data_IF_746727353142
#
_entry.id   IF_746727353142
#
_cell.length_a   1.000
_cell.length_b   1.000
_cell.length_c   1.000
_cell.angle_alpha   90.00
_cell.angle_beta   90.00
_cell.angle_gamma   90.00
#
_symmetry.space_group_name_H-M   'P 1'
#
loop_
_entity.id
_entity.type
_entity.pdbx_description
1 polymer ?
#
# COMPACT_ATOMS: atom_id res chain seq x y z
N UNK A 1 -2.75 83.92 -24.97
CA UNK A 1 -2.38 84.35 -26.01
C UNK A 1 -1.24 83.95 -26.28
N UNK A 2 -0.54 82.84 -27.04
CA UNK A 2 0.54 82.81 -27.31
C UNK A 2 1.72 82.03 -27.45
N UNK A 3 2.01 80.67 -27.83
CA UNK A 3 2.71 79.84 -28.38
C UNK A 3 4.29 80.13 -27.96
N UNK A 4 5.03 79.39 -28.00
CA UNK A 4 6.09 78.62 -28.86
C UNK A 4 7.62 78.19 -27.63
N UNK A 5 7.26 76.45 -27.52
CA UNK A 5 8.26 75.74 -28.61
C UNK A 5 9.44 75.81 -28.51
N UNK A 6 10.46 75.09 -27.71
CA UNK A 6 11.50 74.94 -28.42
C UNK A 6 11.75 73.39 -27.88
N UNK A 7 11.76 72.45 -29.27
CA UNK A 7 11.73 71.18 -28.66
C UNK A 7 13.25 71.06 -29.18
N UNK A 8 14.20 70.05 -28.27
CA UNK A 8 15.43 69.87 -28.61
C UNK A 8 15.27 67.90 -27.84
N UNK A 9 15.18 67.26 -29.12
CA UNK A 9 15.81 65.60 -28.67
C UNK A 9 16.43 65.00 -27.94
N UNK A 10 16.56 64.44 -26.91
CA UNK A 10 17.44 64.00 -25.66
C UNK A 10 17.48 62.35 -26.93
N UNK A 11 18.97 61.90 -27.27
CA UNK A 11 19.01 60.48 -27.27
C UNK A 11 18.98 59.81 -26.22
N UNK A 12 17.84 59.10 -25.41
CA UNK A 12 18.42 58.18 -24.23
C UNK A 12 18.70 57.18 -24.84
N UNK A 13 19.45 56.79 -24.91
CA UNK A 13 20.36 54.88 -25.30
C UNK A 13 19.86 54.34 -23.83
N UNK A 14 19.06 53.20 -23.99
CA UNK A 14 18.57 51.98 -23.34
C UNK A 14 19.65 51.42 -23.75
N UNK A 15 20.28 51.35 -22.61
CA UNK A 15 21.28 49.85 -22.33
C UNK A 15 20.23 48.93 -21.48
N UNK A 16 20.27 47.98 -22.44
CA UNK A 16 19.19 46.37 -22.20
C UNK A 16 20.82 45.66 -21.65
N UNK A 17 20.46 45.95 -19.81
CA UNK A 17 21.42 44.61 -19.20
C UNK A 17 21.42 43.37 -19.45
N UNK A 18 21.50 43.04 -20.57
CA UNK A 18 21.13 41.05 -20.20
C UNK A 18 22.12 40.50 -19.12
N UNK A 19 21.53 40.62 -17.85
CA UNK A 19 21.96 39.58 -16.74
C UNK A 19 22.49 38.35 -17.91
N UNK A 20 23.89 37.88 -17.21
CA UNK A 20 23.66 36.36 -17.79
C UNK A 20 23.71 35.67 -17.09
N UNK A 21 22.17 34.46 -17.17
CA UNK A 21 21.70 33.36 -16.44
C UNK A 21 22.87 32.74 -16.17
N UNK A 22 23.38 32.30 -15.15
CA UNK A 22 24.15 31.22 -14.76
C UNK A 22 23.92 30.26 -15.43
N UNK A 23 23.81 29.97 -16.28
CA UNK A 23 23.90 28.48 -17.11
C UNK A 23 24.69 27.06 -16.42
N UNK A 24 24.48 26.49 -15.48
CA UNK A 24 25.18 25.32 -14.73
C UNK A 24 25.13 24.42 -15.76
N UNK A 25 26.55 24.52 -16.80
CA UNK A 25 26.86 23.29 -17.80
C UNK A 25 26.57 21.91 -16.75
N UNK A 26 25.71 21.05 -17.37
CA UNK A 26 25.39 19.97 -16.82
C UNK A 26 26.91 19.28 -17.18
N UNK A 27 27.22 18.32 -16.25
CA UNK A 27 28.33 17.89 -16.54
C UNK A 27 28.42 16.57 -17.92
N UNK A 28 28.57 16.16 -18.95
CA UNK A 28 28.37 14.88 -19.64
C UNK A 28 27.58 13.84 -19.52
N UNK A 29 28.16 13.66 -17.96
CA UNK A 29 27.56 12.35 -17.09
C UNK A 29 26.65 12.72 -16.57
N UNK A 30 25.52 13.58 -16.44
CA UNK A 30 24.17 13.76 -16.14
C UNK A 30 23.29 13.92 -17.04
N UNK A 31 23.50 14.52 -18.78
CA UNK A 31 22.77 13.65 -19.38
C UNK A 31 22.80 12.30 -19.80
N UNK A 32 24.08 11.35 -19.66
CA UNK A 32 24.14 10.46 -19.51
C UNK A 32 22.96 9.61 -18.77
N UNK A 33 23.14 9.73 -17.71
CA UNK A 33 21.76 8.98 -16.20
C UNK A 33 20.29 9.25 -16.74
N UNK A 34 20.38 10.27 -17.00
CA UNK A 34 19.16 11.08 -17.62
C UNK A 34 18.34 9.93 -18.60
N UNK A 35 19.44 9.52 -19.87
CA UNK A 35 18.96 9.02 -21.02
C UNK A 35 19.01 7.52 -20.09
N UNK A 36 20.00 6.83 -19.66
CA UNK A 36 19.75 5.67 -18.76
C UNK A 36 18.65 5.34 -17.95
N UNK A 37 18.29 6.28 -17.37
CA UNK A 37 16.72 6.46 -16.28
C UNK A 37 15.94 6.40 -17.68
N UNK A 38 15.36 6.87 -18.90
CA UNK A 38 14.21 6.61 -19.76
C UNK A 38 14.37 5.67 -20.35
N UNK A 39 15.82 4.62 -20.65
CA UNK A 39 15.96 3.87 -21.16
C UNK A 39 15.48 2.63 -20.41
N UNK A 40 15.84 2.89 -18.63
CA UNK A 40 15.41 1.50 -17.78
C UNK A 40 13.54 1.53 -17.77
N UNK A 41 13.24 3.12 -17.61
CA UNK A 41 11.67 2.67 -18.37
C UNK A 41 11.07 2.26 -19.21
N UNK A 42 11.65 1.95 -20.76
CA UNK A 42 11.33 1.31 -21.56
C UNK A 42 12.07 -0.13 -21.48
N UNK A 43 12.71 -0.31 -20.53
CA UNK A 43 13.50 -2.09 -20.17
C UNK A 43 14.16 -1.92 -21.55
N UNK A 44 14.97 -0.90 -22.31
CA UNK A 44 15.86 -1.25 -22.96
C UNK A 44 17.65 -1.71 -22.71
N UNK A 45 17.41 -3.11 -22.38
CA UNK A 45 18.51 -3.61 -21.40
C UNK A 45 20.18 -2.90 -22.72
N UNK A 46 20.00 -3.01 -23.95
CA UNK A 46 20.91 -2.36 -24.77
C UNK A 46 21.55 -1.03 -24.53
N UNK A 47 20.60 -0.53 -24.77
CA UNK A 47 21.23 1.26 -24.16
C UNK A 47 21.14 1.07 -23.09
N UNK A 48 21.07 0.56 -21.99
CA UNK A 48 21.49 0.56 -20.81
C UNK A 48 23.39 -0.13 -20.54
N UNK A 49 23.32 -1.25 -21.53
CA UNK A 49 25.10 -1.53 -21.39
C UNK A 49 25.49 -0.67 -22.26
N UNK A 50 25.62 -0.41 -23.44
CA UNK A 50 25.88 0.77 -24.20
C UNK A 50 26.51 1.90 -23.19
N UNK A 51 25.28 2.56 -22.59
CA UNK A 51 25.77 3.41 -21.68
C UNK A 51 26.41 3.59 -19.88
N UNK A 52 26.58 2.30 -19.91
CA UNK A 52 27.18 2.31 -18.31
C UNK A 52 28.52 2.56 -17.90
N UNK A 53 29.31 2.61 -19.34
CA UNK A 53 30.73 2.90 -18.53
C UNK A 53 30.97 4.17 -18.69
N UNK A 54 29.88 4.81 -19.29
CA UNK A 54 29.80 6.06 -19.44
C UNK A 54 29.94 7.38 -17.53
N UNK A 55 29.51 6.15 -16.91
CA UNK A 55 28.66 6.67 -15.56
C UNK A 55 29.63 6.25 -14.75
N UNK A 56 30.97 5.67 -14.60
CA UNK A 56 32.02 5.56 -14.10
C UNK A 56 32.65 6.39 -13.44
N UNK A 57 32.47 6.61 -12.32
CA UNK A 57 33.00 7.62 -11.24
C UNK A 57 31.78 9.14 -10.80
N UNK A 58 30.66 8.82 -11.64
CA UNK A 58 29.59 9.65 -11.18
C UNK A 58 29.20 9.61 -9.65
N UNK A 59 28.66 10.42 -9.37
CA UNK A 59 27.90 10.69 -8.06
C UNK A 59 26.47 9.31 -8.12
N UNK A 60 25.96 9.32 -9.19
CA UNK A 60 24.62 8.70 -9.28
C UNK A 60 25.20 7.18 -9.92
N UNK A 61 26.15 6.94 -9.90
CA UNK A 61 26.83 5.60 -10.97
C UNK A 61 26.37 4.36 -10.37
N UNK A 62 25.73 4.17 -9.01
CA UNK A 62 25.04 3.40 -8.69
C UNK A 62 23.48 2.81 -8.90
N UNK A 63 23.15 4.55 -9.41
CA UNK A 63 21.73 3.84 -10.61
C UNK A 63 21.86 3.28 -11.39
N UNK A 64 23.07 3.48 -12.05
CA UNK A 64 22.92 3.74 -13.64
C UNK A 64 23.41 1.83 -13.51
N UNK A 65 24.14 1.29 -13.12
CA UNK A 65 24.69 0.06 -12.49
C UNK A 65 23.17 -0.78 -12.25
N UNK A 66 22.34 -0.42 -11.38
CA UNK A 66 20.98 -0.57 -10.73
C UNK A 66 20.37 -1.36 -11.62
N UNK A 67 20.11 -0.06 -12.74
CA UNK A 67 19.02 -0.15 -13.77
C UNK A 67 19.86 -1.18 -14.82
N UNK A 68 20.83 -0.94 -15.32
CA UNK A 68 21.60 -1.86 -16.51
C UNK A 68 21.65 -3.39 -15.88
N UNK A 69 21.58 -4.00 -14.58
CA UNK A 69 21.66 -5.26 -13.78
C UNK A 69 19.79 -5.53 -13.39
N UNK A 70 19.52 -4.94 -13.44
CA UNK A 70 17.76 -5.13 -13.63
C UNK A 70 17.16 -5.33 -14.32
N UNK A 71 17.96 -4.72 -15.75
CA UNK A 71 16.93 -4.64 -16.88
C UNK A 71 17.29 -6.43 -17.79
N UNK A 72 18.16 -6.89 -17.14
CA UNK A 72 18.82 -8.26 -17.61
C UNK A 72 18.54 -9.05 -15.94
N UNK A 73 18.05 -8.83 -15.09
CA UNK A 73 18.17 -9.80 -13.63
C UNK A 73 17.91 -11.15 -13.90
N UNK A 74 16.70 -11.61 -14.66
CA UNK A 74 16.00 -12.53 -14.99
C UNK A 74 17.24 -13.92 -15.70
N UNK A 75 18.38 -13.59 -16.54
CA UNK A 75 19.79 -14.08 -17.14
C UNK A 75 21.03 -13.83 -15.66
N UNK A 76 20.65 -13.04 -14.81
CA UNK A 76 22.01 -12.95 -14.43
C UNK A 76 22.65 -14.11 -13.37
N UNK A 77 23.82 -14.60 -13.25
CA UNK A 77 24.13 -15.12 -12.36
C UNK A 77 24.24 -14.77 -11.33
N UNK A 78 24.38 -15.77 -10.00
CA UNK A 78 24.48 -15.41 -8.50
C UNK A 78 25.42 -14.61 -8.56
N UNK A 79 26.86 -14.66 -9.04
CA UNK A 79 28.22 -13.83 -8.74
C UNK A 79 27.75 -12.39 -9.04
N UNK A 80 27.74 -11.80 -10.35
CA UNK A 80 27.00 -10.61 -10.74
C UNK A 80 25.90 -10.04 -9.41
N UNK A 81 25.22 -10.64 -9.26
CA UNK A 81 24.00 -10.11 -8.01
C UNK A 81 24.84 -9.87 -6.94
N UNK A 82 25.66 -10.67 -6.31
CA UNK A 82 26.88 -10.79 -5.04
C UNK A 82 27.32 -9.80 -5.40
N UNK A 83 28.06 -9.19 -6.61
CA UNK A 83 28.96 -8.46 -6.69
C UNK A 83 28.77 -7.19 -6.68
N UNK A 84 27.20 -6.85 -7.10
CA UNK A 84 27.05 -5.85 -6.89
C UNK A 84 26.42 -5.30 -5.37
N UNK A 85 25.95 -6.21 -4.61
CA UNK A 85 25.42 -6.04 -3.65
C UNK A 85 26.33 -5.49 -2.99
N UNK A 86 27.77 -6.32 -2.58
CA UNK A 86 28.65 -6.25 -2.12
C UNK A 86 29.75 -5.01 -2.22
N UNK A 87 29.87 -4.31 -3.66
CA UNK A 87 29.40 -3.20 -4.00
C UNK A 87 29.34 -2.08 -3.67
N UNK A 88 27.78 -2.24 -3.47
CA UNK A 88 26.55 -1.05 -3.33
C UNK A 88 26.58 -1.51 -2.33
N UNK A 89 26.66 -2.01 -1.19
CA UNK A 89 26.79 -2.40 0.38
C UNK A 89 25.56 -1.10 1.20
N UNK A 90 24.68 -1.11 1.71
CA UNK A 90 23.85 -0.38 2.40
C UNK A 90 23.38 1.09 1.62
N UNK A 91 23.35 0.68 0.21
CA UNK A 91 22.80 1.66 -0.70
C UNK A 91 21.28 1.67 -0.72
N UNK A 92 20.11 2.47 -1.25
CA UNK A 92 19.08 1.91 -1.60
C UNK A 92 18.94 1.12 -3.07
N UNK A 93 19.69 1.05 -3.79
CA UNK A 93 19.59 0.38 -4.65
C UNK A 93 20.60 -1.11 -4.74
N UNK A 94 21.18 -1.19 -3.40
CA UNK A 94 21.85 -2.63 -3.29
C UNK A 94 20.48 -3.40 -2.54
N UNK A 95 19.66 -2.70 -1.30
CA UNK A 95 18.90 -3.49 -0.86
C UNK A 95 17.30 -3.55 -1.82
N UNK A 96 17.04 -2.43 -2.95
CA UNK A 96 16.36 -2.65 -3.68
C UNK A 96 16.58 -3.99 -5.03
N UNK A 97 17.65 -3.92 -5.24
CA UNK A 97 18.35 -5.50 -6.44
C UNK A 97 17.99 -6.26 -5.15
N UNK A 98 18.14 -6.79 -4.25
CA UNK A 98 18.55 -7.87 -3.28
C UNK A 98 16.77 -8.42 -3.22
N UNK A 99 16.02 -6.94 -2.82
CA UNK A 99 14.15 -7.58 -2.75
C UNK A 99 14.16 -8.23 -4.62
N UNK A 100 14.40 -7.61 -5.61
CA UNK A 100 13.96 -7.97 -7.04
C UNK A 100 14.94 -9.44 -6.79
N UNK A 101 15.87 -9.54 -6.57
CA UNK A 101 16.73 -10.73 -6.38
C UNK A 101 16.17 -12.07 -5.88
N UNK A 102 15.74 -11.72 -4.81
CA UNK A 102 14.95 -12.34 -3.70
C UNK A 102 13.48 -12.78 -3.94
N UNK A 103 12.67 -11.96 -5.26
CA UNK A 103 11.02 -12.54 -5.47
C UNK A 103 12.02 -13.49 -6.68
N UNK A 104 12.80 -13.50 -7.58
CA UNK A 104 13.29 -14.12 -8.40
C UNK A 104 13.40 -15.46 -8.17
N UNK A 105 14.25 -15.53 -6.68
CA UNK A 105 14.96 -16.99 -5.98
C UNK A 105 13.82 -17.40 -5.37
N UNK A 106 12.69 -16.37 -4.71
CA UNK A 106 11.51 -17.25 -4.49
C UNK A 106 10.25 -18.27 -5.57
N UNK A 107 10.09 -16.83 -6.74
CA UNK A 107 10.15 -17.48 -7.63
C UNK A 107 10.06 -18.99 -8.26
N UNK A 108 11.51 -19.18 -8.53
CA UNK A 108 12.49 -20.55 -8.36
C UNK A 108 12.29 -21.42 -7.82
N UNK A 109 12.08 -20.92 -6.34
CA UNK A 109 12.54 -22.12 -5.15
C UNK A 109 13.49 -22.49 -4.96
N UNK A 110 14.36 -21.52 -5.18
CA UNK A 110 15.69 -21.98 -4.47
C UNK A 110 15.80 -21.06 -3.24
N UNK A 111 15.37 -22.10 -1.83
CA UNK A 111 14.95 -21.36 -0.81
C UNK A 111 16.44 -21.08 -0.02
N UNK A 112 17.60 -21.97 -0.68
CA UNK A 112 18.88 -21.77 0.12
C UNK A 112 19.61 -20.61 0.26
N UNK A 113 19.20 -20.02 -1.20
CA UNK A 113 20.13 -18.77 -1.84
C UNK A 113 19.35 -17.95 -1.10
N UNK A 114 17.53 -17.51 -1.36
CA UNK A 114 16.69 -17.16 -0.54
C UNK A 114 17.09 -16.68 0.80
N UNK A 115 17.12 -17.39 1.78
CA UNK A 115 16.78 -17.83 3.06
C UNK A 115 18.30 -16.68 3.69
N UNK A 116 19.77 -17.14 2.74
CA UNK A 116 21.40 -16.47 2.36
C UNK A 116 20.81 -15.02 2.49
N UNK A 117 19.84 -14.93 1.66
CA UNK A 117 20.17 -13.54 0.82
C UNK A 117 19.01 -11.98 2.00
N UNK A 118 18.20 -12.80 2.39
CA UNK A 118 17.33 -12.40 3.34
C UNK A 118 17.15 -11.88 4.46
N UNK A 119 18.68 -12.64 5.20
CA UNK A 119 19.02 -12.02 6.70
C UNK A 119 19.75 -10.40 5.89
N UNK A 120 19.85 -10.44 5.63
CA UNK A 120 20.73 -8.69 5.17
C UNK A 120 19.37 -7.68 4.47
N UNK A 121 18.18 -8.27 4.19
CA UNK A 121 16.99 -7.47 3.40
C UNK A 121 16.96 -6.22 4.78
N UNK A 122 17.09 -4.99 4.26
CA UNK A 122 16.74 -4.45 5.15
C UNK A 122 15.25 -3.23 5.13
N UNK A 123 14.88 -3.29 4.57
CA UNK A 123 13.44 -2.74 4.01
C UNK A 123 12.43 -3.43 4.60
N UNK A 124 12.63 -4.52 4.39
CA UNK A 124 11.20 -5.36 4.65
C UNK A 124 10.10 -4.91 4.11
N UNK A 125 9.60 -4.42 3.34
CA UNK A 125 8.55 -3.49 2.91
C UNK A 125 7.53 -4.38 1.71
N UNK A 126 8.35 -5.59 1.10
CA UNK A 126 7.48 -6.44 0.10
C UNK A 126 6.97 -7.89 0.90
N UNK A 127 6.22 -7.87 0.81
CA UNK A 127 5.05 -8.76 1.21
C UNK A 127 5.39 -9.84 0.96
N UNK A 128 5.54 -10.37 -0.81
CA UNK A 128 5.45 -11.22 -1.33
C UNK A 128 6.93 -12.13 -0.47
N UNK A 129 8.03 -11.44 0.49
CA UNK A 129 9.25 -11.92 0.84
C UNK A 129 9.13 -12.99 1.77
N UNK A 130 8.15 -11.42 2.65
CA UNK A 130 7.59 -12.26 4.34
C UNK A 130 6.35 -13.40 3.65
N UNK A 131 5.70 -13.53 2.70
CA UNK A 131 4.95 -14.97 2.40
C UNK A 131 6.07 -16.22 2.10
N UNK A 132 6.99 -15.85 1.16
CA UNK A 132 7.81 -16.51 1.16
C UNK A 132 8.63 -17.11 2.64
N UNK A 133 9.03 -16.93 3.40
CA UNK A 133 9.37 -16.90 4.42
C UNK A 133 8.78 -17.91 5.13
N UNK A 134 7.47 -17.73 5.19
CA UNK A 134 5.90 -18.20 5.98
C UNK A 134 5.69 -19.61 5.70
N UNK A 135 6.29 -19.57 4.15
CA UNK A 135 6.40 -21.11 3.27
C UNK A 135 7.11 -21.74 3.77
N UNK A 136 8.68 -21.17 3.21
CA UNK A 136 9.60 -21.83 3.74
C UNK A 136 9.59 -22.86 5.60
N UNK A 137 9.36 -21.56 6.67
CA UNK A 137 8.94 -21.79 7.67
C UNK A 137 7.82 -23.17 8.21
N UNK A 138 7.02 -23.31 7.68
CA UNK A 138 6.15 -24.07 7.02
C UNK A 138 6.94 -25.36 6.68
N UNK A 139 7.13 -25.66 5.36
CA UNK A 139 7.95 -26.59 4.78
C UNK A 139 8.98 -27.36 5.89
N UNK A 140 9.69 -26.75 6.96
CA UNK A 140 10.75 -27.48 7.61
C UNK A 140 10.40 -27.36 9.14
N UNK A 141 8.74 -27.04 9.17
CA UNK A 141 8.04 -27.72 10.34
C UNK A 141 8.60 -26.88 11.59
N UNK A 142 8.74 -25.39 11.53
CA UNK A 142 9.27 -24.05 12.34
C UNK A 142 8.15 -23.07 12.11
N UNK A 143 7.11 -23.49 12.02
CA UNK A 143 6.08 -21.88 11.24
C UNK A 143 5.41 -21.80 13.28
N UNK A 144 5.84 -20.18 13.56
CA UNK A 144 5.21 -19.76 14.45
C UNK A 144 3.43 -20.40 14.41
N UNK A 145 3.44 -19.90 16.16
CA UNK A 145 2.16 -20.21 16.60
C UNK A 145 0.80 -19.31 16.12
N UNK A 146 1.57 -18.03 15.47
CA UNK A 146 0.27 -16.94 14.79
C UNK A 146 0.80 -16.94 13.54
N UNK A 147 1.49 -17.33 12.88
CA UNK A 147 2.13 -17.61 11.34
C UNK A 147 1.19 -17.37 10.24
N UNK A 148 -0.04 -18.76 10.69
CA UNK A 148 -1.27 -19.17 9.95
C UNK A 148 -2.30 -17.88 10.08
N UNK A 149 -2.52 -17.09 10.91
CA UNK A 149 -2.67 -15.59 11.03
C UNK A 149 -2.49 -14.75 10.16
N UNK A 150 -1.04 -14.75 10.19
CA UNK A 150 -0.66 -13.36 9.71
C UNK A 150 -0.58 -14.04 8.35
N UNK A 151 -0.30 -14.89 7.75
CA UNK A 151 -0.55 -15.42 6.76
C UNK A 151 -1.67 -14.61 5.59
N UNK A 152 -3.30 -15.72 6.30
CA UNK A 152 -4.00 -15.38 6.04
C UNK A 152 -4.69 -13.61 5.69
N UNK A 153 -3.82 -12.96 6.77
CA UNK A 153 -4.11 -11.71 7.08
C UNK A 153 -3.25 -10.86 5.13
N UNK A 154 -1.96 -11.06 5.79
CA UNK A 154 -1.05 -10.81 4.49
C UNK A 154 -2.03 -11.09 3.08
N UNK A 155 -2.73 -11.82 2.95
CA UNK A 155 -2.89 -12.59 1.58
C UNK A 155 -4.02 -12.25 1.51
N UNK A 156 -4.92 -12.13 2.05
CA UNK A 156 -6.45 -11.31 2.26
C UNK A 156 -5.64 -9.91 1.60
N UNK A 157 -5.49 -9.61 2.45
CA UNK A 157 -5.10 -8.05 2.13
C UNK A 157 -3.99 -7.08 0.87
N UNK A 158 -3.90 -8.66 0.25
CA UNK A 158 -3.13 -8.32 -1.07
C UNK A 158 -4.23 -7.26 -1.88
N UNK A 159 -3.52 -6.49 -3.08
CA UNK A 159 -4.22 -5.47 -3.52
C UNK A 159 -4.88 -6.37 -5.51
N UNK A 160 -3.98 -7.31 -5.67
CA UNK A 160 -4.04 -8.34 -6.39
C UNK A 160 -3.31 -9.72 -6.09
N UNK A 161 -3.29 -10.66 -7.37
CA UNK A 161 -2.54 -11.91 -7.26
C UNK A 161 -1.35 -11.99 -7.44
N UNK A 162 -0.49 -12.34 -6.44
CA UNK A 162 1.01 -12.38 -6.10
C UNK A 162 1.69 -13.95 -7.06
N UNK A 163 2.65 -14.05 -6.75
CA UNK A 163 3.45 -15.55 -6.72
C UNK A 163 3.63 -15.96 -4.95
N UNK A 164 4.21 -15.14 -4.60
CA UNK A 164 4.59 -15.55 -3.01
C UNK A 164 3.83 -15.76 -2.01
N UNK A 165 2.72 -15.01 -1.38
CA UNK A 165 1.64 -15.24 -0.77
C UNK A 165 0.71 -16.36 -1.50
N UNK A 166 0.60 -16.52 -2.76
CA UNK A 166 -0.28 -17.41 -2.99
C UNK A 166 0.39 -19.19 -2.97
N UNK A 167 1.61 -18.64 -3.35
CA UNK A 167 2.37 -20.20 -2.65
C UNK A 167 2.24 -20.40 -1.66
N UNK A 168 2.49 -19.54 -0.66
CA UNK A 168 2.08 -19.45 0.78
C UNK A 168 1.13 -20.06 1.71
N UNK A 169 -0.06 -19.47 0.80
CA UNK A 169 -1.46 -20.23 0.95
C UNK A 169 -1.41 -21.64 0.39
N UNK A 170 -1.12 -21.80 -0.83
CA UNK A 170 -0.95 -23.11 -1.09
C UNK A 170 -0.34 -24.07 -0.80
N UNK A 171 0.96 -23.88 0.31
CA UNK A 171 1.84 -24.82 1.14
C UNK A 171 1.40 -24.66 2.26
N UNK A 172 0.68 -23.83 3.16
CA UNK A 172 0.07 -23.81 4.54
C UNK A 172 -1.27 -24.52 4.22
N UNK A 173 -1.89 -25.03 3.35
CA UNK A 173 -3.15 -25.10 2.98
C UNK A 173 -3.45 -26.71 3.15
N UNK A 174 -2.06 -26.89 1.96
CA UNK A 174 -1.72 -28.47 2.08
C UNK A 174 -1.12 -29.18 3.07
N UNK A 175 -0.55 -28.48 4.49
CA UNK A 175 -0.26 -28.65 5.47
C UNK A 175 -1.23 -28.47 6.71
N UNK A 176 -2.35 -28.29 6.39
CA UNK A 176 -3.45 -28.22 6.78
C UNK A 176 -3.45 -27.18 8.27
N UNK A 177 -2.01 -26.01 7.59
CA UNK A 177 -2.37 -24.96 8.55
C UNK A 177 -2.90 -23.57 8.32
N UNK A 178 -3.81 -23.71 7.37
CA UNK A 178 -4.44 -22.71 6.45
C UNK A 178 -6.06 -23.27 5.58
N UNK A 179 -6.96 -22.66 6.68
CA UNK A 179 -8.30 -23.32 6.42
C UNK A 179 -9.04 -22.81 4.99
N UNK A 180 -9.99 -23.74 4.34
CA UNK A 180 -10.45 -23.82 3.11
C UNK A 180 -11.01 -22.50 3.28
N UNK A 181 -11.68 -22.00 4.37
CA UNK A 181 -12.96 -20.72 4.11
C UNK A 181 -11.65 -19.33 3.92
N UNK A 182 -10.48 -19.42 4.48
CA UNK A 182 -9.53 -18.35 4.20
C UNK A 182 -9.34 -18.52 2.37
N UNK A 183 -8.66 -19.39 2.09
CA UNK A 183 -9.13 -19.78 0.24
C UNK A 183 -10.32 -19.18 0.22
N UNK A 184 -11.63 -19.42 0.56
CA UNK A 184 -12.26 -19.56 -0.44
C UNK A 184 -13.00 -17.99 -0.04
N UNK A 185 -12.64 -17.05 0.66
CA UNK A 185 -12.47 -15.52 1.31
C UNK A 185 -12.00 -14.96 0.11
N UNK A 186 -10.48 -15.47 0.08
CA UNK A 186 -9.95 -14.96 -1.38
C UNK A 186 -9.97 -14.65 -2.68
N UNK A 187 -11.25 -15.71 -2.79
CA UNK A 187 -11.66 -15.62 -4.07
C UNK A 187 -12.69 -14.97 -4.28
N UNK A 188 -13.71 -14.78 -3.21
CA UNK A 188 -14.79 -13.66 -2.85
C UNK A 188 -13.90 -12.33 -3.23
N UNK A 189 -13.15 -12.15 -2.41
CA UNK A 189 -12.29 -10.76 -2.97
C UNK A 189 -11.99 -10.57 -4.42
N UNK A 190 -11.52 -11.79 -4.95
CA UNK A 190 -11.36 -11.65 -6.31
C UNK A 190 -12.66 -11.17 -7.29
N UNK A 191 -13.27 -11.86 -7.18
CA UNK A 191 -14.89 -11.48 -7.64
C UNK A 191 -15.45 -10.14 -7.70
N UNK A 192 -15.54 -9.92 -6.14
CA UNK A 192 -15.68 -8.02 -5.66
C UNK A 192 -14.87 -7.18 -5.96
N UNK A 193 -13.76 -7.36 -6.15
CA UNK A 193 -12.79 -6.62 -7.33
C UNK A 193 -12.74 -6.69 -8.73
N UNK A 194 -13.39 -7.42 -9.53
CA UNK A 194 -13.53 -8.05 -11.04
C UNK A 194 -12.17 -8.49 -11.08
N UNK A 195 -11.45 -9.58 -10.25
CA UNK A 195 -10.05 -10.08 -10.36
C UNK A 195 -10.34 -11.05 -10.52
N UNK A 196 -10.23 -11.86 -11.94
CA UNK A 196 -10.27 -13.12 -12.41
C UNK A 196 -9.17 -13.62 -12.07
N UNK A 197 -8.15 -13.03 -12.36
CA UNK A 197 -6.72 -14.04 -11.54
C UNK A 197 -6.58 -14.18 -9.91
N UNK A 198 -7.17 -13.28 -9.45
CA UNK A 198 -6.95 -14.15 -8.46
C UNK A 198 -8.10 -14.79 -7.38
N UNK A 199 -9.27 -14.74 -8.32
CA UNK A 199 -10.34 -16.00 -7.61
C UNK A 199 -10.16 -17.76 -8.33
N UNK A 200 -9.38 -17.20 -9.44
CA UNK A 200 -8.54 -18.20 -10.23
C UNK A 200 -7.45 -18.94 -9.31
N UNK A 201 -6.76 -18.31 -8.63
CA UNK A 201 -5.73 -18.95 -8.06
C UNK A 201 -5.87 -19.51 -7.01
N UNK A 202 -6.71 -18.58 -5.97
CA UNK A 202 -7.49 -19.01 -4.64
C UNK A 202 -7.90 -20.46 -4.79
N UNK A 203 -8.97 -20.73 -6.57
CA UNK A 203 -9.88 -21.82 -6.40
C UNK A 203 -8.97 -22.82 -6.33
N UNK A 204 -7.79 -22.82 -7.60
CA UNK A 204 -6.79 -23.54 -8.23
C UNK A 204 -6.41 -24.22 -6.81
N UNK A 205 -5.99 -23.96 -5.54
CA UNK A 205 -5.66 -24.32 -4.20
C UNK A 205 -6.63 -25.29 -3.59
N UNK A 206 -7.76 -24.89 -3.36
CA UNK A 206 -8.76 -25.76 -2.69
C UNK A 206 -10.27 -26.19 -3.32
N UNK A 207 -10.48 -25.73 -4.79
CA UNK A 207 -11.27 -26.42 -5.53
C UNK A 207 -11.13 -26.14 -7.22
N UNK A 208 -10.16 -26.93 -7.49
CA UNK A 208 -9.48 -26.83 -8.96
C UNK A 208 -10.74 -27.32 -10.29
N UNK A 209 -11.92 -28.13 -9.45
CA UNK A 209 -12.82 -28.53 -10.77
C UNK A 209 -13.58 -27.20 -10.80
N UNK A 210 -13.66 -26.04 -9.76
CA UNK A 210 -14.40 -24.87 -10.15
C UNK A 210 -13.50 -23.95 -10.99
N UNK A 211 -12.26 -23.96 -11.35
CA UNK A 211 -11.80 -22.99 -12.30
C UNK A 211 -12.52 -22.44 -13.39
N UNK A 212 -12.51 -23.62 -13.99
CA UNK A 212 -13.07 -23.68 -15.78
C UNK A 212 -14.35 -22.79 -15.78
N UNK A 213 -15.57 -22.66 -14.97
CA UNK A 213 -16.62 -21.59 -15.02
C UNK A 213 -16.11 -19.95 -14.89
N UNK A 214 -15.35 -20.10 -14.13
CA UNK A 214 -14.82 -18.41 -13.48
C UNK A 214 -14.85 -17.89 -14.23
N UNK A 215 -14.13 -17.97 -15.88
CA UNK A 215 -14.38 -16.78 -17.17
C UNK A 215 -15.59 -16.44 -17.61
N UNK A 216 -16.66 -17.15 -17.79
CA UNK A 216 -18.04 -17.13 -18.06
C UNK A 216 -19.06 -15.97 -16.99
N UNK A 217 -18.51 -16.61 -15.88
CA UNK A 217 -18.90 -16.06 -14.46
C UNK A 217 -18.71 -14.67 -14.53
N UNK A 218 -17.44 -14.18 -14.49
CA UNK A 218 -16.64 -12.93 -14.42
C UNK A 218 -17.26 -12.34 -15.66
N UNK A 219 -17.84 -12.55 -16.75
CA UNK A 219 -18.02 -12.00 -17.81
C UNK A 219 -20.09 -11.77 -17.75
N UNK A 220 -20.39 -13.21 -17.40
CA UNK A 220 -21.77 -12.20 -17.26
C UNK A 220 -22.49 -12.87 -16.26
N UNK A 221 -22.54 -12.53 -14.92
CA UNK A 221 -22.75 -13.04 -13.85
C UNK A 221 -24.04 -13.61 -14.02
N UNK A 222 -25.40 -12.83 -13.88
CA UNK A 222 -26.60 -12.84 -14.02
C UNK A 222 -26.96 -13.73 -14.45
N UNK A 223 -26.06 -14.35 -16.34
CA UNK A 223 -26.57 -14.70 -17.61
C UNK A 223 -26.04 -16.24 -16.57
N UNK A 224 -25.16 -16.48 -15.58
CA UNK A 224 -24.42 -17.11 -14.90
C UNK A 224 -25.57 -17.78 -14.16
N UNK A 225 -26.05 -17.14 -13.53
CA UNK A 225 -26.82 -17.63 -12.63
C UNK A 225 -28.18 -17.96 -12.82
N UNK A 226 -28.39 -17.28 -14.08
CA UNK A 226 -29.65 -17.74 -14.81
C UNK A 226 -30.06 -19.07 -15.73
N UNK A 227 -28.44 -19.68 -15.62
CA UNK A 227 -28.73 -20.49 -17.09
C UNK A 227 -29.27 -21.80 -16.06
N UNK A 228 -30.16 -22.10 -16.96
CA UNK A 228 -31.74 -23.54 -16.85
C UNK A 228 -31.10 -24.75 -17.11
N UNK A 229 -29.96 -24.99 -17.97
CA UNK A 229 -29.58 -26.21 -18.11
C UNK A 229 -28.74 -27.23 -16.40
N UNK A 230 -28.09 -26.72 -16.03
CA UNK A 230 -27.70 -26.95 -15.10
C UNK A 230 -27.28 -25.85 -13.68
N UNK A 231 -28.03 -25.92 -12.61
CA UNK A 231 -28.06 -24.87 -11.56
C UNK A 231 -26.58 -24.87 -11.12
N UNK A 232 -25.94 -23.88 -10.80
CA UNK A 232 -24.28 -23.70 -10.37
C UNK A 232 -24.21 -24.34 -9.16
N UNK A 233 -23.19 -24.86 -8.72
CA UNK A 233 -22.46 -25.10 -7.60
C UNK A 233 -22.93 -24.00 -6.67
N UNK A 234 -23.04 -23.66 -5.17
CA UNK A 234 -23.69 -23.08 -4.42
C UNK A 234 -22.44 -21.96 -4.45
N UNK A 235 -20.88 -22.55 -4.02
CA UNK A 235 -19.78 -21.74 -3.68
C UNK A 235 -19.85 -20.67 -5.04
N UNK A 236 -20.09 -21.50 -6.46
CA UNK A 236 -19.91 -20.39 -7.54
C UNK A 236 -21.20 -19.36 -7.70
N UNK A 237 -22.36 -19.92 -7.72
CA UNK A 237 -23.63 -18.99 -7.11
C UNK A 237 -23.35 -18.09 -6.52
N UNK A 238 -22.31 -17.91 -4.97
CA UNK A 238 -21.99 -17.07 -3.98
C UNK A 238 -20.99 -16.05 -5.35
N UNK A 239 -19.96 -16.71 -5.84
CA UNK A 239 -18.86 -15.54 -6.83
C UNK A 239 -20.10 -14.91 -7.47
N UNK A 240 -20.41 -15.26 -8.19
CA UNK A 240 -21.56 -14.93 -9.18
C UNK A 240 -22.23 -13.43 -8.76
N UNK A 241 -23.06 -13.74 -7.74
CA UNK A 241 -23.52 -12.75 -6.82
C UNK A 241 -23.35 -11.45 -5.84
N UNK A 242 -22.17 -12.05 -5.31
CA UNK A 242 -20.75 -11.09 -5.15
C UNK A 242 -20.42 -10.46 -6.47
N UNK A 243 -20.10 -11.06 -7.67
CA UNK A 243 -19.97 -10.34 -9.17
C UNK A 243 -20.91 -9.05 -9.41
N UNK A 244 -21.82 -9.47 -9.46
CA UNK A 244 -23.44 -9.16 -9.89
C UNK A 244 -23.45 -7.70 -8.97
N UNK A 245 -23.46 -7.78 -7.36
CA UNK A 245 -23.51 -7.21 -6.59
C UNK A 245 -22.88 -6.01 -6.46
N UNK A 246 -21.54 -5.85 -6.97
CA UNK A 246 -20.47 -5.12 -7.29
C UNK A 246 -21.15 -4.03 -8.82
N UNK A 247 -21.86 -4.59 -9.65
CA UNK A 247 -22.53 -3.63 -10.46
C UNK A 247 -24.06 -2.99 -10.27
N UNK A 248 -24.76 -3.93 -9.89
CA UNK A 248 -25.91 -4.31 -9.67
C UNK A 248 -26.41 -5.03 -8.03
N UNK A 249 -26.57 -4.02 -7.20
CA UNK A 249 -27.02 -4.80 -5.63
C UNK A 249 -28.05 -4.76 -5.68
N UNK A 250 -29.61 -4.30 -6.51
CA UNK A 250 -30.52 -5.10 -5.79
C UNK A 250 -30.84 -6.08 -6.54
N UNK A 251 -30.73 -6.18 -7.97
CA UNK A 251 -30.74 -7.18 -9.04
C UNK A 251 -30.13 -8.61 -8.05
N UNK A 252 -28.87 -8.18 -7.37
CA UNK A 252 -28.45 -9.29 -6.60
C UNK A 252 -29.44 -9.32 -5.46
N UNK A 253 -29.83 -9.02 -4.53
CA UNK A 253 -30.70 -9.14 -3.61
C UNK A 253 -31.75 -9.81 -4.12
N UNK A 254 -32.55 -9.16 -5.01
CA UNK A 254 -33.60 -10.14 -5.58
C UNK A 254 -33.02 -11.71 -5.82
N UNK A 255 -32.26 -12.12 -6.69
CA UNK A 255 -31.79 -13.49 -6.82
C UNK A 255 -31.38 -13.93 -5.77
N UNK A 256 -30.79 -13.15 -4.34
CA UNK A 256 -30.56 -13.81 -3.10
C UNK A 256 -32.11 -14.28 -2.34
N UNK A 257 -32.94 -13.64 -1.91
CA UNK A 257 -34.25 -13.93 -1.92
C UNK A 257 -34.80 -14.79 -2.60
N UNK A 258 -34.95 -15.03 -3.60
CA UNK A 258 -35.78 -15.53 -4.71
C UNK A 258 -35.20 -16.74 -4.87
N UNK A 259 -34.07 -16.75 -5.59
CA UNK A 259 -33.72 -17.80 -5.77
C UNK A 259 -32.44 -18.98 -4.62
N UNK A 260 -31.54 -18.25 -4.30
CA UNK A 260 -30.16 -18.38 -3.50
C UNK A 260 -30.44 -18.66 -2.28
N UNK A 261 -31.76 -18.07 -1.53
CA UNK A 261 -31.62 -17.85 -0.03
C UNK A 261 -31.60 -19.55 0.79
N UNK A 262 -32.12 -20.42 -0.17
CA UNK A 262 -32.33 -21.66 0.44
C UNK A 262 -31.05 -23.02 -0.27
N UNK A 263 -30.24 -22.37 -0.84
CA UNK A 263 -29.14 -23.14 -1.61
C UNK A 263 -27.70 -22.71 -0.99
N UNK A 264 -27.31 -21.39 -0.75
CA UNK A 264 -26.51 -20.67 0.18
C UNK A 264 -26.43 -21.27 1.72
N UNK A 265 -25.06 -21.74 2.18
CA UNK A 265 -25.04 -21.30 3.40
C UNK A 265 -25.40 -19.78 4.39
N UNK A 266 -25.43 -20.15 5.74
CA UNK A 266 -25.79 -18.58 6.43
C UNK A 266 -24.66 -17.71 6.29
N UNK A 267 -23.32 -18.34 6.15
CA UNK A 267 -22.16 -17.79 5.74
C UNK A 267 -21.91 -16.74 4.58
N UNK A 268 -22.08 -17.97 3.71
CA UNK A 268 -22.23 -17.21 2.13
C UNK A 268 -23.28 -15.96 1.61
N UNK A 269 -24.42 -16.38 2.68
CA UNK A 269 -25.29 -15.51 2.50
C UNK A 269 -25.40 -14.04 3.21
N UNK A 270 -24.70 -14.19 4.59
CA UNK A 270 -23.75 -12.99 5.09
C UNK A 270 -22.67 -12.43 4.06
N UNK A 271 -22.07 -13.01 3.76
CA UNK A 271 -21.22 -12.06 2.70
C UNK A 271 -21.82 -11.65 1.82
N UNK A 272 -22.64 -12.73 1.04
CA UNK A 272 -23.37 -11.47 -0.52
C UNK A 272 -24.11 -10.37 0.39
N UNK A 273 -24.81 -10.29 1.09
CA UNK A 273 -25.37 -9.73 1.64
C UNK A 273 -24.57 -8.00 2.44
N UNK A 274 -24.01 -8.49 2.84
CA UNK A 274 -22.55 -7.18 3.47
C UNK A 274 -21.96 -6.90 1.88
N UNK A 275 -21.87 -7.83 1.01
CA UNK A 275 -21.11 -6.80 -0.64
C UNK A 275 -22.54 -5.84 -0.91
N UNK A 276 -23.66 -6.24 -0.89
CA UNK A 276 -25.03 -5.89 -1.36
C UNK A 276 -24.93 -4.28 -0.42
N UNK A 277 -25.21 -4.34 0.97
CA UNK A 277 -24.99 -3.10 1.77
C UNK A 277 -24.05 -2.75 1.45
N UNK A 278 -22.76 -2.93 0.97
CA UNK A 278 -21.74 -2.14 1.00
C UNK A 278 -21.42 -1.24 -0.18
N UNK A 279 -22.11 -1.86 -0.96
CA UNK A 279 -22.21 -1.39 -2.69
C UNK A 279 -23.37 -0.23 -2.74
N UNK A 280 -24.09 -0.90 -2.02
CA UNK A 280 -25.41 0.28 -1.91
C UNK A 280 -25.48 1.70 -0.74
N UNK A 281 -24.56 1.20 0.45
CA UNK A 281 -23.66 2.41 1.30
C UNK A 281 -23.11 3.12 0.16
N UNK A 282 -21.78 2.83 -0.16
CA UNK A 282 -21.54 3.85 -1.38
C UNK A 282 -22.08 4.10 -2.57
N UNK A 283 -22.89 4.18 -2.78
CA UNK A 283 -23.76 4.39 -3.73
C UNK A 283 -24.77 5.71 -2.80
N UNK A 284 -25.32 5.80 -1.50
CA UNK A 284 -25.47 6.64 -0.53
C UNK A 284 -26.90 6.28 -0.18
N UNK A 285 -27.16 4.71 -0.78
CA UNK A 285 -28.68 4.61 -0.68
C UNK A 285 -29.43 4.49 0.36
N UNK A 286 -30.54 4.60 0.51
CA UNK A 286 -31.47 4.39 1.63
C UNK A 286 -31.29 3.02 2.14
N UNK A 287 -31.60 2.09 1.37
CA UNK A 287 -31.86 0.63 1.54
C UNK A 287 -30.77 -0.22 1.97
N UNK A 288 -28.98 0.46 2.07
CA UNK A 288 -27.74 0.18 2.48
C UNK A 288 -28.19 -0.50 3.95
N UNK A 289 -28.68 0.00 4.84
CA UNK A 289 -28.85 -0.68 6.28
C UNK A 289 -30.46 -1.67 6.29
N UNK A 290 -31.36 -1.69 5.11
CA UNK A 290 -32.11 -2.86 4.69
C UNK A 290 -31.21 -4.54 4.67
N UNK A 291 -30.18 -3.62 3.54
CA UNK A 291 -29.37 -5.09 3.16
C UNK A 291 -28.89 -5.24 4.91
N UNK A 292 -27.81 -4.75 5.41
CA UNK A 292 -27.01 -4.98 5.90
C UNK A 292 -27.99 -5.83 7.35
N UNK A 293 -29.13 -5.58 7.46
CA UNK A 293 -30.46 -6.15 8.37
C UNK A 293 -30.40 -7.92 8.03
N UNK A 294 -30.05 -8.29 7.05
CA UNK A 294 -30.28 -9.67 6.66
C UNK A 294 -29.22 -10.44 6.95
N UNK A 295 -27.94 -9.90 6.96
CA UNK A 295 -26.68 -10.40 8.13
C UNK A 295 -26.61 -10.57 9.32
N UNK A 296 -27.42 -12.23 9.79
CA UNK A 296 -27.31 -12.63 11.37
C UNK A 296 -25.88 -12.64 12.59
N UNK A 297 -24.71 -12.70 11.39
CA UNK A 297 -24.03 -12.51 12.27
C UNK A 297 -22.86 -11.33 11.58
N UNK A 298 -22.42 -10.41 12.30
CA UNK A 298 -21.22 -9.28 11.25
C UNK A 298 -20.07 -10.39 11.58
N UNK A 299 -19.69 -11.06 12.63
CA UNK A 299 -18.08 -11.41 12.31
C UNK A 299 -18.13 -12.35 11.20
N UNK A 300 -18.81 -12.73 10.53
CA UNK A 300 -19.15 -13.21 9.36
C UNK A 300 -18.35 -12.28 7.87
N UNK A 301 -18.41 -10.91 8.12
CA UNK A 301 -18.09 -10.13 7.06
C UNK A 301 -16.73 -9.48 7.21
N UNK A 302 -16.50 -9.15 6.14
CA UNK A 302 -14.67 -8.87 6.07
C UNK A 302 -14.78 -7.10 6.61
N UNK A 303 -13.71 -6.68 7.69
CA UNK A 303 -13.39 -5.68 7.65
C UNK A 303 -13.92 -4.37 7.06
N UNK A 304 -13.22 -4.38 5.57
CA UNK A 304 -14.40 -3.17 4.73
C UNK A 304 -15.87 -3.23 4.65
N UNK A 305 -16.46 -4.46 4.90
CA UNK A 305 -18.21 -4.10 4.56
C UNK A 305 -18.21 -4.16 6.04
N UNK A 306 -18.00 -4.30 6.92
CA UNK A 306 -17.82 -3.82 8.60
C UNK A 306 -17.68 -2.28 8.60
N UNK A 307 -17.12 -1.61 8.02
CA UNK A 307 -16.73 -0.13 7.47
C UNK A 307 -17.74 0.09 7.17
N UNK A 308 -18.14 0.15 6.01
CA UNK A 308 -19.45 0.44 5.28
C UNK A 308 -20.82 0.37 6.18
N UNK A 309 -21.10 -0.50 6.94
CA UNK A 309 -21.63 -0.68 7.54
C UNK A 309 -21.85 0.66 8.63
N UNK A 310 -20.91 0.31 9.47
CA UNK A 310 -20.69 1.15 10.37
C UNK A 310 -21.20 2.64 9.69
N UNK A 311 -20.30 3.20 8.99
CA UNK A 311 -20.42 4.70 8.23
C UNK A 311 -22.13 4.79 7.37
N UNK A 312 -22.75 3.90 7.32
CA UNK A 312 -24.28 4.13 6.96
C UNK A 312 -25.04 4.08 8.64
N UNK A 313 -24.19 3.06 9.01
CA UNK A 313 -25.30 3.70 10.88
C UNK A 313 -25.07 4.37 11.02
N UNK A 314 -23.63 5.57 10.93
CA UNK A 314 -23.81 6.61 11.17
C UNK A 314 -24.31 7.75 10.50
N UNK A 315 -24.34 7.31 9.73
CA UNK A 315 -24.90 8.56 8.49
C UNK A 315 -26.67 8.48 9.21
N UNK A 316 -27.17 7.04 9.29
CA UNK A 316 -28.54 7.06 9.71
C UNK A 316 -28.95 7.57 10.82
N UNK A 317 -27.85 7.89 11.66
CA UNK A 317 -27.66 8.06 14.12
C UNK A 317 -27.84 6.42 14.32
N UNK A 318 -27.81 5.66 13.73
CA UNK A 318 -27.83 4.74 14.36
C UNK A 318 -27.05 3.95 15.43
N UNK A 319 -26.66 4.50 16.14
CA UNK A 319 -25.50 4.32 17.39
C UNK A 319 -25.13 2.78 17.47
N UNK A 320 -26.56 2.15 17.90
CA UNK A 320 -26.29 0.61 18.69
C UNK A 320 -25.62 0.02 17.31
N UNK A 321 -26.36 -0.26 15.96
CA UNK A 321 -25.30 -0.46 14.96
C UNK A 321 -24.34 -0.08 14.70
N UNK A 322 -23.65 1.34 14.96
CA UNK A 322 -22.43 1.40 15.09
C UNK A 322 -21.66 1.14 15.73
N UNK A 323 -21.79 0.79 17.28
CA UNK A 323 -20.91 -0.15 18.16
C UNK A 323 -21.09 -1.27 18.01
N UNK A 324 -22.20 -2.15 17.58
CA UNK A 324 -22.19 -3.58 17.16
C UNK A 324 -20.88 -3.70 15.89
N UNK A 325 -21.16 -3.07 14.91
CA UNK A 325 -20.29 -3.22 13.61
C UNK A 325 -18.98 -2.84 13.80
N UNK A 326 -18.24 -2.31 14.83
CA UNK A 326 -17.18 -1.90 15.19
C UNK A 326 -16.88 -2.95 15.91
N UNK A 327 -17.29 -3.53 17.11
CA UNK A 327 -17.32 -4.26 17.56
C UNK A 327 -17.13 -5.74 17.24
N UNK A 328 -17.57 -6.16 15.84
CA UNK A 328 -17.20 -7.31 14.83
C UNK A 328 -16.04 -6.86 14.20
N UNK A 329 -15.68 -5.90 13.62
CA UNK A 329 -14.10 -6.14 13.10
C UNK A 329 -13.24 -6.64 13.71
N UNK A 330 -11.90 -6.66 12.91
CA UNK A 330 -10.90 -7.49 13.36
C UNK A 330 -9.97 -6.74 14.78
N UNK A 331 -9.32 -6.76 15.19
CA UNK A 331 -8.27 -6.42 16.27
C UNK A 331 -7.59 -5.07 15.84
N UNK A 332 -6.91 -5.49 14.60
CA UNK A 332 -5.98 -4.65 13.98
C UNK A 332 -7.02 -3.62 13.62
N UNK A 333 -8.12 -3.48 13.36
CA UNK A 333 -9.06 -2.37 12.59
C UNK A 333 -9.97 -1.54 13.94
N UNK A 334 -9.70 -2.65 14.96
CA UNK A 334 -10.59 -1.81 16.40
C UNK A 334 -9.55 -1.04 16.47
N UNK A 335 -8.27 -1.07 16.07
CA UNK A 335 -7.25 -0.24 16.76
C UNK A 335 -7.08 0.61 16.13
N UNK A 336 -7.42 0.92 14.90
CA UNK A 336 -7.58 2.18 14.17
C UNK A 336 -7.89 3.54 14.75
N UNK A 337 -7.39 4.29 14.79
CA UNK A 337 -8.29 5.94 15.46
C UNK A 337 -9.30 6.05 14.75
N UNK A 338 -9.89 5.74 13.54
CA UNK A 338 -11.16 6.08 12.90
C UNK A 338 -12.32 5.33 14.15
N UNK A 339 -12.28 4.35 14.50
CA UNK A 339 -13.09 3.16 14.76
C UNK A 339 -12.53 3.52 16.44
N UNK A 340 -11.85 3.60 17.25
CA UNK A 340 -11.67 4.09 18.47
C UNK A 340 -12.26 5.69 18.66
N UNK A 341 -12.73 6.36 17.66
CA UNK A 341 -13.35 7.43 17.87
C UNK A 341 -14.62 7.52 17.91
N UNK A 342 -15.27 6.87 17.14
CA UNK A 342 -16.53 5.79 16.98
C UNK A 342 -16.94 5.39 17.92
N UNK A 343 -16.05 4.39 18.49
CA UNK A 343 -16.84 3.40 19.68
C UNK A 343 -16.65 4.22 21.11
N UNK A 344 -15.81 5.59 20.88
CA UNK A 344 -16.24 6.82 22.12
C UNK A 344 -17.09 6.95 21.90
N UNK A 345 -17.44 7.85 20.97
CA UNK A 345 -18.45 8.68 20.37
C UNK A 345 -20.25 7.93 20.80
N UNK A 346 -19.74 6.33 20.38
CA UNK A 346 -21.30 5.54 20.53
C UNK A 346 -21.67 5.41 22.05
N UNK A 347 -20.30 5.59 22.93
CA UNK A 347 -20.48 5.47 24.30
C UNK A 347 -21.07 6.81 24.81
N UNK A 348 -20.27 7.49 24.90
CA UNK A 348 -21.12 9.22 25.05
C UNK A 348 -22.63 9.04 24.62
N UNK A 349 -22.85 8.82 23.57
CA UNK A 349 -24.26 9.02 23.00
C UNK A 349 -24.88 8.20 24.12
N UNK A 350 -24.64 6.53 24.80
CA UNK A 350 -25.92 6.30 26.06
C UNK A 350 -26.39 7.12 27.03
N UNK A 351 -25.12 7.85 27.11
CA UNK A 351 -25.17 9.16 28.03
C UNK A 351 -25.26 8.32 29.87
N UNK A 352 -24.50 7.22 29.88
CA UNK A 352 -23.79 6.50 31.49
C UNK A 352 -22.84 6.89 31.80
N UNK A 353 -22.62 6.88 33.18
CA UNK A 353 -21.22 7.05 33.87
C UNK A 353 -20.42 6.51 33.19
N UNK A 354 -20.72 5.26 33.41
CA UNK A 354 -19.54 3.93 33.15
C UNK A 354 -18.79 4.50 31.60
N UNK A 355 -20.33 4.57 30.78
CA UNK A 355 -19.84 4.68 29.34
C UNK A 355 -19.07 5.78 29.21
N UNK A 356 -19.27 6.62 30.00
CA UNK A 356 -18.35 8.23 29.67
C UNK A 356 -17.20 8.21 30.46
N UNK A 357 -16.64 7.19 31.48
CA UNK A 357 -15.36 7.34 31.55
C UNK A 357 -14.78 5.93 30.81
N UNK A 358 -15.47 5.37 29.87
CA UNK A 358 -14.69 4.56 28.83
C UNK A 358 -14.28 4.93 27.63
N UNK A 359 -15.33 5.84 27.38
CA UNK A 359 -15.01 7.01 26.07
C UNK A 359 -14.04 7.86 26.01
N UNK A 360 -14.08 8.51 27.58
CA UNK A 360 -12.68 9.16 28.30
C UNK A 360 -11.52 8.82 27.85
N UNK A 361 -11.27 7.60 28.54
CA UNK A 361 -10.08 6.61 28.36
C UNK A 361 -9.79 6.38 26.55
N UNK A 362 -10.45 6.04 25.78
CA UNK A 362 -10.35 5.65 24.62
C UNK A 362 -10.24 6.85 23.80
N UNK A 363 -10.42 7.99 23.74
CA UNK A 363 -10.58 9.26 23.21
C UNK A 363 -9.04 9.54 23.77
N UNK A 364 -8.64 9.35 25.29
CA UNK A 364 -7.15 9.72 25.65
C UNK A 364 -5.87 9.02 25.44
N UNK A 365 -6.29 7.63 24.48
CA UNK A 365 -5.43 6.50 23.94
C UNK A 365 -4.91 6.81 22.68
N UNK A 366 -6.15 8.04 21.65
CA UNK A 366 -5.67 8.19 20.58
C UNK A 366 -5.74 9.85 20.73
N UNK A 367 -5.24 10.07 21.55
CA UNK A 367 -5.77 12.12 21.96
C UNK A 367 -4.06 12.18 21.00
N UNK A 368 -4.20 12.91 20.23
CA UNK A 368 -2.40 13.55 19.34
C UNK A 368 -3.12 15.02 18.04
N UNK A 369 -1.49 14.92 17.74
CA UNK A 369 -1.62 16.23 17.14
C UNK A 369 -1.66 15.81 15.34
N UNK A 370 -1.34 14.54 15.07
CA UNK A 370 -0.77 13.94 13.98
C UNK A 370 -2.08 13.67 12.90
N UNK A 371 -3.28 13.33 13.45
CA UNK A 371 -4.07 12.88 12.73
C UNK A 371 -5.24 13.41 12.77
N UNK A 372 -6.64 13.45 11.99
CA UNK A 372 -7.49 13.77 12.01
C UNK A 372 -9.04 13.27 13.35
N UNK A 373 -8.75 12.13 13.54
CA UNK A 373 -9.72 11.36 14.24
C UNK A 373 -8.78 11.68 15.89
N UNK A 374 -7.63 11.79 16.01
CA UNK A 374 -6.60 12.32 17.08
C UNK A 374 -6.87 13.29 17.32
N UNK A 375 -6.65 14.40 16.65
CA UNK A 375 -7.44 15.76 17.10
C UNK A 375 -8.84 16.37 17.17
N UNK A 376 -9.71 15.27 16.32
CA UNK A 376 -10.79 15.10 17.34
C UNK A 376 -11.11 15.06 18.85
N UNK A 377 -10.23 13.62 19.08
CA UNK A 377 -10.48 13.24 20.09
C UNK A 377 -9.62 14.46 21.49
N UNK A 378 -8.94 15.01 20.60
CA UNK A 378 -8.79 16.35 22.02
C UNK A 378 -9.50 17.24 21.76
N UNK A 379 -10.24 17.36 20.98
CA UNK A 379 -11.43 18.24 21.07
C UNK A 379 -12.65 18.09 21.85
N UNK A 380 -12.86 16.59 21.64
CA UNK A 380 -13.99 16.32 22.55
C UNK A 380 -13.43 15.54 24.12
N UNK A 381 -12.20 16.17 24.40
CA UNK A 381 -11.59 15.91 25.81
C UNK A 381 -11.54 17.45 26.26
N UNK A 382 -11.67 18.20 25.33
CA UNK A 382 -12.08 19.75 26.15
C UNK A 382 -10.00 20.43 25.98
N UNK A 383 -9.37 20.00 25.17
CA UNK A 383 -8.54 20.16 25.02
C UNK A 383 -7.76 21.12 23.50
N UNK A 384 -7.08 22.26 23.68
CA UNK A 384 -6.89 22.88 22.51
C UNK A 384 -5.83 22.03 21.66
N UNK A 385 -6.39 21.77 20.05
CA UNK A 385 -5.44 21.57 19.12
C UNK A 385 -4.35 22.76 18.90
N UNK A 386 -2.97 22.34 19.25
CA UNK A 386 -2.39 23.48 19.23
C UNK A 386 -0.97 22.73 18.21
N UNK A 387 -0.18 23.03 17.16
CA UNK A 387 0.90 22.76 16.92
C UNK A 387 1.96 22.17 18.09
N UNK A 388 3.00 21.21 17.39
CA UNK A 388 3.99 20.73 19.01
C UNK A 388 4.68 22.05 18.92
N UNK A 389 5.50 21.89 20.12
CA UNK A 389 6.59 22.83 20.28
C UNK A 389 7.57 23.18 19.72
N UNK A 390 8.15 23.86 19.20
CA UNK A 390 9.13 24.10 18.14
C UNK A 390 10.23 23.11 18.59
N UNK A 391 11.10 22.30 17.96
CA UNK A 391 11.76 21.80 18.24
C UNK A 391 13.14 22.68 18.46
N UNK A 392 14.10 22.39 18.98
CA UNK A 392 15.79 23.49 19.28
C UNK A 392 16.55 22.80 17.89
N UNK A 393 16.75 23.75 17.31
CA UNK A 393 17.22 23.94 15.69
C UNK A 393 18.80 23.25 15.93
N UNK A 394 19.08 22.27 14.43
CA UNK A 394 20.50 21.79 14.68
C UNK A 394 21.11 22.52 14.98
N UNK A 395 21.89 21.60 15.49
CA UNK A 395 23.81 21.89 16.54
C UNK A 395 24.67 22.19 14.75
N UNK A 396 25.78 23.04 14.58
CA UNK A 396 26.67 22.94 14.03
C UNK A 396 27.31 21.70 13.67
N UNK A 397 27.42 20.59 14.50
CA UNK A 397 28.02 18.92 14.45
C UNK A 397 26.61 17.97 13.72
N UNK A 398 25.80 18.36 14.09
CA UNK A 398 24.16 17.47 13.60
C UNK A 398 24.24 17.95 12.00
N UNK A 399 24.11 19.27 11.30
CA UNK A 399 24.13 19.96 10.24
C UNK A 399 25.58 19.01 9.71
N UNK A 400 26.47 19.28 10.39
CA UNK A 400 28.20 18.65 9.08
C UNK A 400 27.52 17.07 9.22
N UNK A 401 27.41 16.62 10.33
CA UNK A 401 27.19 15.12 9.96
C UNK A 401 25.49 14.78 8.75
N UNK A 402 24.71 15.71 8.84
CA UNK A 402 23.75 15.22 7.47
C UNK A 402 24.02 15.85 6.29
N UNK A 403 25.12 16.96 6.22
CA UNK A 403 25.56 17.14 4.64
C UNK A 403 26.58 15.79 4.47
N UNK A 404 27.40 15.24 5.34
CA UNK A 404 28.50 14.64 5.04
C UNK A 404 27.64 13.13 4.66
N UNK A 405 26.61 13.33 5.13
CA UNK A 405 25.78 11.62 4.58
C UNK A 405 25.95 11.24 3.12
N UNK A 406 26.26 10.31 2.77
CA UNK A 406 26.57 10.28 1.15
C UNK A 406 25.39 9.55 0.91
N UNK A 407 24.06 9.00 1.51
CA UNK A 407 22.64 8.91 0.64
C UNK A 407 22.18 9.96 0.86
N UNK A 408 21.98 11.50 1.97
CA UNK A 408 21.66 12.28 2.04
C UNK A 408 21.65 13.16 0.52
N UNK A 409 23.14 12.96 0.54
CA UNK A 409 23.99 14.07 -0.52
C UNK A 409 23.75 13.63 -2.25
N UNK A 410 23.44 12.26 -2.37
CA UNK A 410 22.98 11.49 -3.84
C UNK A 410 21.42 11.60 -3.90
N UNK A 411 20.71 12.02 -3.12
CA UNK A 411 18.96 11.44 -2.97
C UNK A 411 18.92 13.24 -3.35
N UNK A 412 19.57 14.45 -3.22
CA UNK A 412 19.18 15.61 -3.48
C UNK A 412 20.28 15.87 -4.76
N UNK A 413 21.29 15.50 -5.15
CA UNK A 413 21.72 15.22 -6.67
C UNK A 413 20.73 14.85 -7.23
N UNK A 414 20.41 13.70 -7.78
CA UNK A 414 19.23 12.77 -7.78
C UNK A 414 17.94 14.28 -8.22
N UNK A 415 17.94 14.53 -7.30
CA UNK A 415 16.50 15.70 -7.56
C UNK A 415 17.11 16.94 -7.84
N UNK A 416 17.94 17.09 -8.35
CA UNK A 416 18.60 18.23 -8.81
C UNK A 416 18.72 18.44 -10.01
N UNK A 417 19.35 16.74 -10.83
CA UNK A 417 19.11 16.98 -12.00
C UNK A 417 17.63 16.29 -12.84
N UNK A 418 17.13 16.07 -11.55
CA UNK A 418 15.32 15.80 -12.62
C UNK A 418 15.27 14.43 -12.09
N UNK A 419 16.25 13.97 -11.20
CA UNK A 419 15.61 12.15 -10.79
C UNK A 419 14.90 12.34 -9.56
N UNK A 420 13.82 12.87 -9.84
CA UNK A 420 13.02 13.65 -8.46
C UNK A 420 12.54 12.12 -7.86
N UNK A 421 12.10 11.17 -8.19
CA UNK A 421 11.60 9.80 -7.53
C UNK A 421 13.09 8.97 -7.61
N UNK A 422 14.04 8.93 -7.53
CA UNK A 422 15.16 8.37 -7.65
C UNK A 422 15.63 8.74 -6.30
N UNK A 423 15.57 9.90 -6.39
CA UNK A 423 16.37 10.62 -4.98
C UNK A 423 15.37 10.77 -4.05
N UNK A 424 14.13 10.80 -3.95
CA UNK A 424 12.89 10.54 -3.28
C UNK A 424 13.56 9.73 -2.31
N UNK A 425 12.81 8.03 -3.35
CA UNK A 425 13.41 6.87 -2.54
C UNK A 425 15.03 6.22 -1.92
N UNK A 426 15.88 7.62 -2.08
CA UNK A 426 16.79 7.43 -1.68
C UNK A 426 17.08 8.24 -0.52
N UNK A 427 16.57 9.48 -0.90
CA UNK A 427 16.06 9.67 0.79
C UNK A 427 15.64 9.20 2.25
N UNK A 428 14.08 8.69 1.70
CA UNK A 428 13.54 7.86 2.21
C UNK A 428 13.98 6.70 2.72
N UNK A 429 14.66 6.19 2.45
CA UNK A 429 15.13 4.49 2.45
C UNK A 429 17.22 5.50 3.68
N UNK A 430 17.52 5.89 3.23
CA UNK A 430 18.41 7.14 3.90
C UNK A 430 17.76 7.42 5.19
N UNK A 431 16.59 7.99 5.83
CA UNK A 431 16.18 8.13 6.54
C UNK A 431 15.25 7.18 7.66
N UNK A 432 15.03 6.09 6.90
CA UNK A 432 13.60 5.32 7.52
C UNK A 432 14.50 3.74 7.61
N UNK A 433 15.44 3.72 7.01
CA UNK A 433 15.19 1.90 6.46
C UNK A 433 17.09 1.54 6.52
N UNK A 434 18.07 2.89 6.70
CA UNK A 434 19.57 2.41 5.82
C UNK A 434 20.17 1.88 7.48
N UNK A 435 19.48 2.22 8.15
CA UNK A 435 20.04 1.81 9.62
C UNK A 435 18.84 0.89 10.48
N UNK A 436 18.30 -0.07 11.39
CA UNK A 436 17.66 -0.18 12.41
C UNK A 436 17.24 0.50 13.18
N UNK A 437 15.99 0.72 12.96
CA UNK A 437 15.10 2.21 13.69
C UNK A 437 15.10 3.54 13.07
N UNK A 438 15.65 3.08 12.15
CA UNK A 438 15.99 4.87 11.21
C UNK A 438 16.80 5.70 11.76
N UNK A 439 16.99 6.99 11.30
CA UNK A 439 17.50 8.19 12.00
C UNK A 439 16.96 8.32 13.21
N UNK A 440 17.49 8.98 13.89
CA UNK A 440 16.55 9.38 15.07
C UNK A 440 16.26 10.91 14.74
N UNK A 441 15.22 11.42 15.60
CA UNK A 441 14.80 12.98 15.82
C UNK A 441 15.63 13.81 15.62
N UNK A 442 16.52 13.88 16.30
CA UNK A 442 17.78 15.48 16.15
C UNK A 442 18.69 14.88 14.79
N UNK A 443 18.92 13.45 13.96
CA UNK A 443 19.12 13.82 12.99
C UNK A 443 18.14 13.92 11.74
N UNK A 444 16.80 13.38 11.97
CA UNK A 444 15.59 14.03 11.19
C UNK A 444 15.44 14.88 10.59
N UNK A 445 15.45 16.13 12.32
CA UNK A 445 15.60 17.39 11.89
C UNK A 445 17.23 18.13 11.46
N UNK A 446 17.98 17.58 11.57
CA UNK A 446 19.33 18.10 10.39
C UNK A 446 19.32 17.58 8.43
N UNK A 447 18.78 16.67 8.73
CA UNK A 447 18.19 16.47 7.36
C UNK A 447 17.09 16.95 7.00
N UNK A 448 15.78 17.33 7.48
CA UNK A 448 15.19 18.59 6.95
C UNK A 448 15.66 19.75 6.86
N UNK A 449 16.49 20.06 7.80
CA UNK A 449 17.13 21.30 7.43
C UNK A 449 18.20 21.58 6.50
N UNK A 450 18.63 20.41 5.99
CA UNK A 450 19.61 20.16 4.80
C UNK A 450 18.46 19.99 3.84
N UNK A 451 17.56 19.83 3.72
CA UNK A 451 16.35 19.35 2.40
C UNK A 451 15.45 20.62 2.19
N UNK A 452 15.58 21.30 3.56
CA UNK A 452 14.93 23.12 3.23
C UNK A 452 15.83 23.78 2.72
N UNK A 453 16.91 23.96 2.87
CA UNK A 453 18.52 24.22 2.25
C UNK A 453 18.46 24.33 0.94
N UNK A 454 18.15 22.79 0.34
CA UNK A 454 17.95 22.45 -0.97
C UNK A 454 17.51 22.71 -1.62
N UNK A 455 15.57 23.38 -0.82
CA UNK A 455 14.64 23.81 -1.33
C UNK A 455 13.53 22.47 -1.92
N UNK A 456 13.82 21.54 -1.40
CA UNK A 456 13.41 20.41 -1.53
C UNK A 456 12.02 19.71 -0.40
N UNK A 457 11.27 20.72 -0.27
CA UNK A 457 10.37 21.42 0.59
C UNK A 457 9.17 20.12 0.96
N UNK A 458 9.38 18.73 0.51
CA UNK A 458 8.34 17.67 0.59
C UNK A 458 9.30 17.00 1.31
N UNK A 459 10.62 17.37 1.78
CA UNK A 459 11.47 16.73 2.53
C UNK A 459 12.39 17.24 3.59
#
# INVERSE_FOLDING_TARGET
MKRLAILTPLVALAATFTLPGVVFAQPSGDDVLLQMQQAARKQDSKTLTALLPATQGHPLEVWAQYWALKARLDSATSQEVEDFLQRWRGTYQEDRLRNDWLLLLGQRRDWAEFERLHTDFRMQDDKQLRCYDLAIASMEGRLPAHASTQLQQLWLDQPASDDGCTYAASTLYAAQQLPAQAVWQRARLGAERNQLGTARNALAIAAPQHVGPLAGLFKSPLQYLNASKTTPPAALATLALIRLAASDPDQAAQLLRTRWQKTLSAEERHWVWGVIGKVAARRLSDDALGYFAEVQQLTDLNDDSLAWLARAALRAGQWGLVQQAIAAMSTAQQQDSTWVYWKARTLLAQGTPQGQEQAQALLGSIAGVDGFYEQLAREDLGQAVLPPPEPQPPTAEEAARARANPGLARALYAIRIGLRSEGVREWNYTTNLHQPGGMNDRELLAAAALACQAQVWDR
#
